data_IF_027824969947
#
_entry.id   IF_027824969947
#
_cell.length_a   1.000
_cell.length_b   1.000
_cell.length_c   1.000
_cell.angle_alpha   90.00
_cell.angle_beta   90.00
_cell.angle_gamma   90.00
#
_symmetry.space_group_name_H-M   'P 1'
#
loop_
_entity.id
_entity.type
_entity.pdbx_description
1 polymer ?
#
# COMPACT_ATOMS: atom_id res chain seq x y z
N UNK A 1 10.16 5.88 9.51
CA UNK A 1 9.53 5.80 7.78
C UNK A 1 8.17 6.30 7.81
N UNK A 2 8.86 7.48 6.25
CA UNK A 2 7.73 7.98 5.96
C UNK A 2 6.21 7.35 5.57
N UNK A 3 6.18 5.96 5.03
CA UNK A 3 5.40 5.44 4.70
C UNK A 3 4.94 5.07 6.28
N UNK A 4 5.25 4.91 7.29
CA UNK A 4 4.57 4.15 8.86
C UNK A 4 4.10 5.89 9.29
N UNK A 5 4.49 7.60 9.02
CA UNK A 5 3.54 8.57 9.02
C UNK A 5 2.73 8.84 7.94
N UNK A 6 2.55 7.91 7.35
CA UNK A 6 1.22 8.31 6.32
C UNK A 6 1.35 8.98 4.92
N UNK A 7 2.78 8.95 4.63
CA UNK A 7 3.30 9.13 2.94
C UNK A 7 2.91 8.06 2.29
N UNK A 8 2.61 7.87 1.26
CA UNK A 8 2.19 7.05 -0.22
C UNK A 8 3.69 6.85 -0.93
N UNK A 9 3.74 5.49 -1.67
CA UNK A 9 4.71 4.72 -2.05
C UNK A 9 5.24 6.15 -3.34
N UNK A 10 4.12 6.58 -3.91
CA UNK A 10 4.90 7.63 -4.81
C UNK A 10 5.43 8.72 -4.18
N UNK A 11 5.14 9.53 -2.95
CA UNK A 11 5.32 10.47 -2.34
C UNK A 11 7.17 10.11 -1.75
N UNK A 12 7.42 8.88 -1.42
CA UNK A 12 8.19 8.37 -0.44
C UNK A 12 9.71 7.92 -2.14
N UNK A 13 8.78 7.64 -3.32
CA UNK A 13 9.36 7.47 -4.66
C UNK A 13 10.05 9.20 -4.86
N UNK A 14 9.44 9.87 -5.02
CA UNK A 14 9.92 11.65 -5.43
C UNK A 14 11.05 11.45 -4.52
N UNK A 15 10.97 11.46 -3.20
CA UNK A 15 11.58 11.12 -2.06
C UNK A 15 13.28 11.02 -2.38
N UNK A 16 13.02 9.96 -2.73
CA UNK A 16 14.17 8.99 -2.75
C UNK A 16 15.34 8.77 -4.25
N UNK A 17 14.00 9.93 -4.90
CA UNK A 17 14.44 9.30 -6.48
C UNK A 17 14.76 7.93 -7.52
N UNK A 18 13.74 7.22 -6.99
CA UNK A 18 13.33 5.63 -7.52
C UNK A 18 12.88 6.07 -8.64
N UNK A 19 13.21 5.59 -10.03
CA UNK A 19 12.24 5.55 -11.51
C UNK A 19 10.74 5.13 -11.40
N UNK A 20 10.70 4.37 -10.67
CA UNK A 20 9.29 4.21 -10.58
C UNK A 20 8.75 3.63 -9.39
N UNK A 21 7.42 3.69 -8.97
CA UNK A 21 6.57 4.23 -7.91
C UNK A 21 6.77 2.37 -7.08
N UNK A 22 6.75 1.10 -7.91
CA UNK A 22 7.10 0.14 -8.20
C UNK A 22 8.00 -0.24 -6.93
N UNK A 23 9.24 0.30 -7.28
CA UNK A 23 10.07 -0.07 -6.55
C UNK A 23 10.54 0.28 -5.10
N UNK A 24 9.70 1.58 -4.82
CA UNK A 24 9.30 1.89 -3.20
C UNK A 24 8.22 1.09 -2.61
N UNK A 25 7.26 0.66 -3.69
CA UNK A 25 6.29 -0.11 -3.25
C UNK A 25 7.08 -1.63 -2.77
N UNK A 26 7.61 -2.31 -3.26
CA UNK A 26 8.41 -3.72 -3.52
C UNK A 26 9.59 -3.62 -2.65
N UNK A 27 10.23 -2.45 -1.72
CA UNK A 27 11.14 -2.14 -0.64
C UNK A 27 10.60 -2.55 0.25
N UNK A 28 8.84 -2.55 0.41
CA UNK A 28 8.24 -1.70 1.69
C UNK A 28 7.12 -2.45 1.91
N UNK A 29 7.11 -3.31 0.88
CA UNK A 29 5.89 -4.53 1.03
C UNK A 29 5.53 -5.27 2.16
N UNK A 30 6.58 -5.50 2.92
CA UNK A 30 6.83 -6.06 4.55
C UNK A 30 5.75 -5.02 5.34
N UNK A 31 5.24 -4.33 5.29
CA UNK A 31 4.45 -3.15 5.96
C UNK A 31 3.26 -3.33 6.32
N UNK A 32 2.84 -4.43 5.21
CA UNK A 32 1.47 -4.50 5.03
C UNK A 32 1.33 -6.19 4.93
N UNK A 33 2.17 -7.47 5.54
CA UNK A 33 1.78 -8.48 5.39
C UNK A 33 1.07 -8.81 6.36
N UNK A 34 0.62 -8.02 7.47
CA UNK A 34 -0.22 -8.46 8.40
C UNK A 34 -2.21 -8.26 7.59
N UNK A 35 -2.01 -7.05 6.91
CA UNK A 35 -3.47 -6.32 6.16
C UNK A 35 -3.73 -7.03 5.26
N UNK A 36 -3.24 -8.57 4.82
CA UNK A 36 -3.84 -9.33 3.89
C UNK A 36 -5.37 -9.67 4.44
N UNK A 37 -5.35 -10.11 5.03
CA UNK A 37 -7.10 -10.48 5.44
C UNK A 37 -7.53 -9.41 5.42
N UNK A 38 -7.39 -8.06 6.14
CA UNK A 38 -8.52 -6.69 6.40
C UNK A 38 -8.17 -7.00 5.03
N UNK A 39 -7.91 -6.85 3.91
CA UNK A 39 -8.06 -6.42 2.70
C UNK A 39 -8.83 -7.14 1.23
N UNK A 40 -9.20 -8.36 1.88
CA UNK A 40 -10.11 -9.38 1.73
C UNK A 40 -10.99 -9.10 1.83
N UNK A 41 -11.15 -8.91 3.86
CA UNK A 41 -12.96 -8.46 4.12
C UNK A 41 -13.40 -7.60 3.61
N UNK A 42 -12.80 -6.27 3.21
CA UNK A 42 -13.36 -5.00 2.89
C UNK A 42 -13.45 -5.25 1.19
N UNK A 43 -12.70 -6.21 0.81
CA UNK A 43 -13.51 -6.73 -1.16
C UNK A 43 -14.68 -7.21 -0.97
N UNK A 44 -14.46 -8.60 0.64
CA UNK A 44 -15.82 -9.06 0.38
C UNK A 44 -17.13 -7.76 0.73
N UNK A 45 -17.03 -7.27 2.03
CA UNK A 45 -17.61 -6.24 2.40
C UNK A 45 -18.48 -5.18 0.53
N UNK A 46 -17.21 -4.92 0.11
CA UNK A 46 -17.30 -4.05 -0.87
C UNK A 46 -18.28 -4.71 -2.11
N UNK A 47 -18.39 -5.98 -2.29
CA UNK A 47 -19.14 -6.89 -3.86
C UNK A 47 -20.27 -7.30 -3.26
N UNK A 48 -20.80 -7.53 -1.41
CA UNK A 48 -22.29 -8.08 -1.23
C UNK A 48 -22.54 -6.69 -0.97
N UNK A 49 -22.21 -5.20 -1.01
CA UNK A 49 -23.03 -3.65 -1.56
C UNK A 49 -23.32 -3.74 -2.79
N UNK A 50 -23.03 -4.84 -3.80
CA UNK A 50 -23.36 -4.44 -5.01
C UNK A 50 -25.31 -5.24 -5.13
N UNK A 51 -25.93 -4.06 -5.61
CA UNK A 51 -27.75 -4.87 -5.70
C UNK A 51 -27.77 -5.50 -6.82
#
# INVERSE_FOLDING_TARGET
MLIKKGATPKQVQKRLGHAKPSITLNVYTHLWEADEDRTADMMESALNDVP
#
